data_IF_826928976285
#
_entry.id   IF_826928976285
#
_cell.length_a   1.000
_cell.length_b   1.000
_cell.length_c   1.000
_cell.angle_alpha   90.00
_cell.angle_beta   90.00
_cell.angle_gamma   90.00
#
_symmetry.space_group_name_H-M   'P 1'
#
loop_
_entity.id
_entity.type
_entity.pdbx_description
1 polymer ?
#
# COMPACT_ATOMS: atom_id res chain seq x y z
N UNK A 1 -42.40 65.88 40.69
CA UNK A 1 -42.80 64.66 40.71
C UNK A 1 -42.15 63.45 39.92
N UNK A 2 -41.37 64.16 39.49
CA UNK A 2 -40.20 63.31 38.65
C UNK A 2 -39.34 62.42 38.70
N UNK A 3 -39.11 62.27 40.68
CA UNK A 3 -37.99 61.46 40.80
C UNK A 3 -38.66 60.39 41.34
N UNK A 4 -39.99 60.04 41.51
CA UNK A 4 -40.83 59.23 42.18
C UNK A 4 -41.28 57.96 40.59
N UNK A 5 -41.01 58.91 39.25
CA UNK A 5 -41.19 57.92 38.19
C UNK A 5 -40.18 57.05 38.20
N UNK A 6 -38.88 57.71 38.46
CA UNK A 6 -37.49 56.72 37.64
C UNK A 6 -36.78 56.13 38.43
N UNK A 7 -37.85 55.65 39.92
CA UNK A 7 -37.01 54.88 40.70
C UNK A 7 -38.19 53.46 40.48
N UNK A 8 -39.49 53.67 40.00
CA UNK A 8 -40.32 52.61 39.66
C UNK A 8 -39.58 52.02 38.33
N UNK A 9 -39.50 52.74 37.65
CA UNK A 9 -38.98 52.54 36.25
C UNK A 9 -37.83 51.70 36.39
N UNK A 10 -36.42 52.21 37.20
CA UNK A 10 -35.07 51.31 37.30
C UNK A 10 -35.50 49.70 38.00
N UNK A 11 -37.21 49.82 38.62
CA UNK A 11 -36.88 48.49 39.82
C UNK A 11 -37.58 47.43 38.66
N UNK A 12 -38.47 48.18 37.31
CA UNK A 12 -38.92 47.56 36.24
C UNK A 12 -37.89 46.66 35.35
N UNK A 13 -36.92 47.49 35.16
CA UNK A 13 -35.63 47.54 33.96
C UNK A 13 -34.87 45.93 35.08
N UNK A 14 -34.52 45.89 36.24
CA UNK A 14 -34.20 45.04 36.88
C UNK A 14 -34.68 43.93 36.83
N UNK A 15 -36.01 43.76 37.29
CA UNK A 15 -36.57 42.91 37.15
C UNK A 15 -36.63 42.01 36.24
N UNK A 16 -37.03 42.61 34.73
CA UNK A 16 -36.63 42.07 33.43
C UNK A 16 -35.36 41.63 33.05
N UNK A 17 -34.56 42.16 33.39
CA UNK A 17 -32.98 42.10 32.93
C UNK A 17 -32.96 40.38 33.86
N UNK A 18 -33.29 40.25 35.24
CA UNK A 18 -33.60 38.86 35.88
C UNK A 18 -33.93 37.86 35.63
N UNK A 19 -35.01 38.17 34.66
CA UNK A 19 -35.71 37.29 33.80
C UNK A 19 -35.51 36.62 32.89
N UNK A 20 -34.84 37.62 32.20
CA UNK A 20 -33.96 37.64 30.61
C UNK A 20 -33.12 36.47 31.29
N UNK A 21 -31.97 36.82 32.07
CA UNK A 21 -30.72 36.26 32.61
C UNK A 21 -31.26 34.79 32.84
N UNK A 22 -32.15 34.69 33.10
CA UNK A 22 -32.98 33.18 34.33
C UNK A 22 -33.27 32.20 33.05
N UNK A 23 -33.64 33.09 31.78
CA UNK A 23 -34.59 32.35 30.93
C UNK A 23 -33.17 31.81 29.62
N UNK A 24 -31.90 32.57 29.69
CA UNK A 24 -30.73 32.36 29.20
C UNK A 24 -29.70 31.39 29.96
N UNK A 25 -29.89 31.09 31.03
CA UNK A 25 -29.65 30.18 31.65
C UNK A 25 -30.30 28.74 31.52
N UNK A 26 -31.50 29.01 31.55
CA UNK A 26 -32.28 27.74 30.98
C UNK A 26 -32.03 26.94 29.81
N UNK A 27 -32.12 28.20 28.88
CA UNK A 27 -31.91 27.54 27.46
C UNK A 27 -30.34 27.27 27.56
N UNK A 28 -29.44 27.56 27.97
CA UNK A 28 -28.37 27.08 27.89
C UNK A 28 -27.65 25.95 28.51
N UNK A 29 -28.97 25.99 29.99
CA UNK A 29 -28.62 24.58 30.28
C UNK A 29 -29.35 23.10 29.35
N UNK A 30 -30.49 23.72 29.07
CA UNK A 30 -31.06 22.63 28.14
C UNK A 30 -30.37 22.61 26.99
N UNK A 31 -29.81 24.01 26.43
CA UNK A 31 -28.82 23.28 25.32
C UNK A 31 -27.89 22.30 25.44
N UNK A 32 -26.95 22.44 26.80
CA UNK A 32 -26.04 21.54 27.01
C UNK A 32 -26.56 19.77 27.41
N UNK A 33 -27.29 20.03 28.44
CA UNK A 33 -28.19 18.50 28.25
C UNK A 33 -28.54 17.83 26.52
N UNK A 34 -29.26 18.99 25.96
CA UNK A 34 -29.60 18.33 24.71
C UNK A 34 -28.36 17.70 23.86
N UNK A 35 -27.30 18.54 24.28
CA UNK A 35 -25.72 18.09 23.49
C UNK A 35 -25.33 16.97 23.87
N UNK A 36 -24.65 16.78 25.29
CA UNK A 36 -24.84 15.40 25.58
C UNK A 36 -25.46 14.43 25.82
N UNK A 37 -26.75 14.79 25.74
CA UNK A 37 -27.89 13.49 24.94
C UNK A 37 -27.37 13.18 23.45
N UNK A 38 -27.72 13.96 22.76
CA UNK A 38 -27.44 13.58 21.31
C UNK A 38 -25.86 12.56 21.25
N UNK A 39 -24.89 13.26 21.91
CA UNK A 39 -23.74 12.54 22.03
C UNK A 39 -23.84 10.97 22.30
N UNK A 40 -24.46 10.83 23.69
CA UNK A 40 -24.83 9.49 24.32
C UNK A 40 -25.41 8.62 23.30
N UNK A 41 -27.11 9.31 22.75
CA UNK A 41 -27.78 8.79 21.55
C UNK A 41 -27.21 8.70 20.29
N UNK A 42 -26.34 9.03 19.69
CA UNK A 42 -25.57 9.41 18.83
C UNK A 42 -24.34 8.28 18.47
N UNK A 43 -24.03 8.10 19.57
CA UNK A 43 -22.96 6.99 19.82
C UNK A 43 -23.46 5.58 19.42
N UNK A 44 -24.38 5.50 20.34
CA UNK A 44 -25.67 4.17 20.07
C UNK A 44 -26.05 4.07 18.59
N UNK A 45 -27.01 5.17 18.02
CA UNK A 45 -26.56 5.11 16.58
C UNK A 45 -26.20 4.77 15.65
N UNK A 46 -24.84 5.16 15.82
CA UNK A 46 -24.00 4.87 14.86
C UNK A 46 -23.49 3.66 15.05
N UNK A 47 -22.99 3.11 15.99
CA UNK A 47 -22.63 1.85 16.66
C UNK A 47 -24.21 0.58 15.54
N UNK A 48 -25.50 0.99 16.11
CA UNK A 48 -26.20 0.07 15.15
C UNK A 48 -26.43 0.58 13.83
N UNK A 49 -26.14 1.37 13.17
CA UNK A 49 -25.91 1.49 11.71
C UNK A 49 -24.89 0.68 11.46
N UNK A 50 -23.32 1.18 12.06
CA UNK A 50 -22.35 0.02 11.74
C UNK A 50 -22.35 -1.05 11.39
N UNK A 51 -22.98 -1.82 12.96
CA UNK A 51 -23.47 -3.06 12.84
C UNK A 51 -24.23 -3.85 11.71
N UNK A 52 -25.32 -2.71 11.24
CA UNK A 52 -25.90 -3.38 9.97
C UNK A 52 -25.64 -3.36 8.53
N UNK A 53 -24.44 -2.15 8.83
CA UNK A 53 -23.38 -2.13 7.75
C UNK A 53 -22.72 -3.36 7.44
N UNK A 54 -22.33 -4.04 8.73
CA UNK A 54 -21.54 -4.91 8.65
C UNK A 54 -22.60 -6.55 8.34
N UNK A 55 -23.72 -6.09 8.84
CA UNK A 55 -24.11 -7.22 8.54
C UNK A 55 -24.77 -7.38 6.87
N UNK A 56 -25.22 -6.06 6.11
CA UNK A 56 -25.60 -6.19 4.56
C UNK A 56 -24.54 -6.45 4.01
N UNK A 57 -23.01 -6.32 4.51
CA UNK A 57 -21.76 -6.59 3.96
C UNK A 57 -21.56 -8.18 3.66
N UNK A 58 -21.89 -8.40 5.43
CA UNK A 58 -21.91 -9.87 5.31
C UNK A 58 -22.50 -10.49 4.15
N UNK A 59 -24.20 -10.22 4.33
CA UNK A 59 -25.25 -10.79 3.51
C UNK A 59 -24.87 -10.63 1.77
N UNK A 60 -24.39 -9.32 1.60
CA UNK A 60 -23.66 -9.00 0.53
C UNK A 60 -22.68 -10.09 -0.35
N UNK A 61 -21.58 -9.98 0.60
CA UNK A 61 -20.49 -10.72 0.10
C UNK A 61 -21.15 -12.01 0.16
N UNK A 62 -21.52 -13.03 0.95
CA UNK A 62 -22.41 -14.40 0.73
C UNK A 62 -23.31 -14.59 -0.62
N UNK A 63 -24.00 -13.34 -0.72
CA UNK A 63 -24.41 -13.37 -2.06
C UNK A 63 -23.87 -12.79 -3.35
N UNK A 64 -22.81 -11.79 -3.04
CA UNK A 64 -21.86 -12.26 -4.73
C UNK A 64 -20.90 -13.09 -4.35
N UNK A 65 -20.07 -13.64 -3.31
CA UNK A 65 -19.36 -14.98 -3.69
C UNK A 65 -20.57 -15.97 -3.81
N UNK A 66 -21.40 -16.25 -3.62
CA UNK A 66 -21.90 -17.39 -4.29
C UNK A 66 -22.63 -17.69 -5.44
N UNK A 67 -23.20 -15.94 -5.84
CA UNK A 67 -23.51 -15.92 -7.09
C UNK A 67 -22.42 -16.05 -8.84
N UNK A 68 -21.03 -15.24 -7.69
CA UNK A 68 -20.06 -15.42 -8.91
C UNK A 68 -19.07 -16.72 -8.79
N UNK A 69 -19.04 -17.58 -7.29
CA UNK A 69 -18.81 -18.53 -7.92
C UNK A 69 -19.74 -19.27 -8.82
N UNK A 70 -21.04 -19.33 -8.48
CA UNK A 70 -22.20 -20.57 -9.21
C UNK A 70 -22.12 -20.11 -10.53
N UNK A 71 -22.31 -18.65 -10.98
CA UNK A 71 -22.13 -18.37 -12.28
C UNK A 71 -20.54 -18.48 -13.20
N UNK A 72 -19.49 -17.97 -12.26
CA UNK A 72 -18.16 -18.37 -13.36
C UNK A 72 -17.86 -19.76 -13.33
N UNK A 73 -18.46 -21.10 -12.16
CA UNK A 73 -18.25 -22.42 -12.04
C UNK A 73 -19.07 -22.97 -13.36
N UNK A 74 -19.86 -22.58 -13.45
CA UNK A 74 -20.87 -22.89 -14.70
C UNK A 74 -20.71 -22.30 -16.27
N UNK A 75 -19.87 -21.54 -16.17
CA UNK A 75 -19.58 -20.55 -17.40
C UNK A 75 -17.83 -21.03 -17.30
N UNK A 76 -16.89 -21.27 -16.79
CA UNK A 76 -15.38 -21.07 -17.46
C UNK A 76 -14.58 -21.35 -16.66
N UNK A 77 -14.05 -23.05 -16.97
CA UNK A 77 -12.80 -23.29 -16.43
C UNK A 77 -11.87 -22.22 -17.58
N UNK A 78 -11.86 -21.49 -18.67
CA UNK A 78 -11.36 -20.66 -19.38
C UNK A 78 -11.43 -19.28 -19.00
N UNK A 79 -12.18 -18.61 -18.54
CA UNK A 79 -12.07 -17.31 -18.15
C UNK A 79 -11.46 -17.81 -16.65
N UNK A 80 -11.60 -18.43 -15.79
CA UNK A 80 -10.89 -18.32 -14.46
C UNK A 80 -9.36 -18.62 -14.46
N UNK A 81 -9.05 -19.75 -16.12
CA UNK A 81 -6.92 -19.07 -16.07
C UNK A 81 -6.52 -17.89 -16.96
N UNK A 82 -7.53 -17.37 -17.12
CA UNK A 82 -7.14 -16.39 -17.39
C UNK A 82 -7.05 -14.48 -16.41
N UNK A 83 -7.98 -14.83 -15.40
CA UNK A 83 -8.27 -14.40 -14.34
C UNK A 83 -7.25 -14.04 -13.70
N UNK A 84 -6.52 -15.49 -13.52
CA UNK A 84 -5.78 -16.33 -12.41
C UNK A 84 -3.90 -15.26 -13.22
N UNK A 85 -4.10 -15.73 -14.75
CA UNK A 85 -3.12 -14.52 -15.47
C UNK A 85 -3.11 -13.06 -15.13
N UNK A 86 -4.36 -12.54 -15.14
CA UNK A 86 -4.14 -10.97 -14.84
C UNK A 86 -4.03 -10.94 -13.37
N UNK A 87 -4.24 -12.01 -12.41
CA UNK A 87 -3.78 -11.70 -11.00
C UNK A 87 -2.61 -11.68 -10.75
N UNK A 88 -1.70 -12.63 -11.38
CA UNK A 88 -0.55 -12.81 -11.42
C UNK A 88 0.02 -11.48 -11.81
N UNK A 89 -0.09 -10.83 -12.99
CA UNK A 89 0.31 -10.20 -13.83
C UNK A 89 0.41 -8.96 -12.81
N UNK A 90 -0.42 -8.84 -12.24
CA UNK A 90 -0.53 -7.57 -10.89
C UNK A 90 0.05 -7.66 -10.15
N UNK A 91 0.05 -8.98 -9.19
CA UNK A 91 1.15 -9.48 -8.03
C UNK A 91 2.35 -9.31 -8.45
N UNK A 92 2.92 -9.58 -9.67
CA UNK A 92 4.09 -9.41 -10.57
C UNK A 92 4.60 -8.25 -10.28
N UNK A 93 3.57 -7.14 -11.27
CA UNK A 93 3.92 -5.14 -10.83
C UNK A 93 3.96 -5.51 -9.52
N UNK A 94 3.20 -5.51 -8.75
CA UNK A 94 3.44 -5.18 -7.28
C UNK A 94 4.69 -4.89 -6.54
N UNK A 95 5.62 -6.37 -6.78
CA UNK A 95 6.44 -7.46 -6.27
C UNK A 95 7.57 -6.32 -6.73
N UNK A 96 7.39 -6.06 -8.33
CA UNK A 96 8.68 -5.48 -9.01
C UNK A 96 8.78 -4.09 -8.74
N UNK A 97 7.27 -3.26 -8.00
CA UNK A 97 7.60 -2.12 -7.54
C UNK A 97 8.03 -1.70 -6.14
N UNK A 98 8.15 -3.11 -5.46
CA UNK A 98 8.55 -3.32 -4.31
C UNK A 98 10.54 -3.63 -4.70
N UNK A 99 10.70 -3.52 -5.87
CA UNK A 99 12.05 -3.52 -6.01
C UNK A 99 12.79 -4.99 -5.84
N UNK A 100 11.89 -6.60 -5.68
CA UNK A 100 12.13 -7.49 -5.62
C UNK A 100 12.66 -8.29 -7.08
N UNK A 101 13.57 -8.52 -7.69
CA UNK A 101 13.88 -8.91 -8.98
C UNK A 101 13.25 -9.62 -9.19
N UNK A 102 12.60 -10.61 -10.41
CA UNK A 102 11.61 -11.32 -11.69
C UNK A 102 12.72 -12.45 -10.96
N UNK A 103 12.06 -13.44 -11.76
CA UNK A 103 12.53 -14.49 -11.71
C UNK A 103 13.33 -14.96 -13.35
N UNK A 104 12.53 -14.24 -14.61
CA UNK A 104 13.22 -13.83 -15.33
C UNK A 104 14.27 -12.69 -15.71
N UNK A 105 14.33 -12.01 -14.84
CA UNK A 105 15.30 -11.15 -14.65
C UNK A 105 16.91 -11.94 -13.93
N UNK A 106 17.16 -12.55 -13.51
CA UNK A 106 17.47 -13.55 -12.66
C UNK A 106 18.11 -14.54 -13.83
N UNK A 107 17.05 -15.31 -14.36
CA UNK A 107 17.37 -16.36 -15.45
C UNK A 107 18.85 -15.19 -16.31
N UNK A 108 18.22 -13.87 -16.81
CA UNK A 108 19.09 -13.31 -18.09
C UNK A 108 19.88 -12.70 -17.49
N UNK A 109 20.20 -12.48 -16.12
CA UNK A 109 21.54 -11.97 -15.32
C UNK A 109 22.49 -13.60 -15.41
N UNK A 110 21.77 -14.63 -15.12
CA UNK A 110 22.96 -15.86 -15.12
C UNK A 110 23.36 -16.08 -16.79
N UNK A 111 22.08 -15.89 -17.56
CA UNK A 111 22.92 -16.35 -19.16
C UNK A 111 24.28 -15.42 -19.63
N UNK A 112 24.17 -13.93 -18.77
CA UNK A 112 24.70 -13.10 -18.92
C UNK A 112 26.36 -13.06 -18.36
N UNK A 113 25.94 -13.54 -17.08
CA UNK A 113 27.15 -14.35 -16.74
C UNK A 113 27.72 -15.02 -17.28
N UNK A 114 27.19 -16.09 -17.31
CA UNK A 114 27.49 -17.13 -17.71
C UNK A 114 28.53 -16.99 -19.07
N UNK A 115 28.11 -16.24 -20.03
CA UNK A 115 29.03 -15.61 -21.24
C UNK A 115 29.93 -14.80 -20.81
N UNK A 116 30.18 -14.26 -19.85
CA UNK A 116 30.84 -13.18 -19.26
C UNK A 116 32.16 -14.26 -18.94
N UNK A 117 31.55 -15.24 -18.07
CA UNK A 117 32.75 -16.02 -17.47
C UNK A 117 33.27 -16.76 -18.98
N UNK A 118 32.67 -17.18 -19.84
CA UNK A 118 32.95 -18.26 -20.71
C UNK A 118 34.20 -17.21 -21.46
N UNK A 119 33.74 -16.01 -22.04
CA UNK A 119 35.18 -15.13 -22.60
C UNK A 119 35.65 -14.37 -21.31
N UNK A 120 35.58 -14.37 -20.35
CA UNK A 120 36.86 -14.21 -19.17
C UNK A 120 38.31 -15.99 -19.40
N UNK A 121 37.27 -16.71 -19.62
CA UNK A 121 37.99 -17.77 -19.31
C UNK A 121 39.22 -18.11 -20.65
N UNK A 122 38.28 -17.77 -22.02
CA UNK A 122 38.93 -17.72 -23.46
C UNK A 122 40.14 -16.50 -23.30
N UNK A 123 39.84 -15.35 -22.80
CA UNK A 123 41.03 -14.09 -22.24
C UNK A 123 42.21 -14.67 -21.15
N UNK A 124 42.16 -15.24 -20.41
CA UNK A 124 42.86 -15.22 -19.37
C UNK A 124 43.74 -16.78 -19.97
N UNK A 125 43.21 -17.93 -20.95
CA UNK A 125 44.19 -18.46 -21.61
C UNK A 125 45.19 -17.88 -22.69
N UNK A 126 44.09 -17.21 -22.98
CA UNK A 126 45.26 -16.79 -24.51
C UNK A 126 46.11 -15.54 -24.07
N UNK A 127 46.80 -15.31 -22.75
CA UNK A 127 48.50 -14.79 -22.81
C UNK A 127 49.04 -15.77 -23.40
N UNK A 128 50.35 -15.37 -24.19
CA UNK A 128 50.55 -15.98 -25.07
C UNK A 128 51.80 -16.23 -24.56
N UNK A 129 52.44 -18.09 -24.60
CA UNK A 129 53.02 -18.29 -23.97
C UNK A 129 54.07 -18.00 -25.29
N UNK A 130 54.86 -17.85 -25.10
CA UNK A 130 56.37 -17.10 -25.96
C UNK A 130 56.68 -18.82 -26.31
N UNK A 131 56.34 -20.06 -27.10
CA UNK A 131 57.71 -20.66 -27.60
C UNK A 131 58.71 -20.39 -28.77
N UNK A 132 59.66 -20.52 -28.32
CA UNK A 132 60.85 -20.58 -29.13
C UNK A 132 60.78 -22.29 -29.04
N UNK A 133 61.29 -22.65 -30.45
CA UNK A 133 61.49 -24.15 -30.29
C UNK A 133 62.98 -24.74 -30.71
N UNK A 134 63.02 -26.20 -30.17
CA UNK A 134 64.02 -27.44 -30.07
C UNK A 134 65.00 -27.48 -30.11
N UNK A 135 66.10 -27.81 -29.76
CA UNK A 135 67.41 -28.03 -29.53
C UNK A 135 67.49 -29.40 -30.63
N UNK A 136 68.40 -28.94 -31.60
CA UNK A 136 69.23 -30.01 -32.63
C UNK A 136 70.62 -29.68 -32.33
N UNK A 137 71.11 -30.97 -31.66
CA UNK A 137 72.28 -31.89 -31.64
C UNK A 137 73.78 -30.94 -32.37
N UNK A 138 74.25 -31.43 -31.18
CA UNK A 138 75.79 -31.63 -31.68
C UNK A 138 76.40 -31.91 -32.87
N UNK A 139 76.92 -31.66 -33.45
CA UNK A 139 78.32 -32.54 -34.04
C UNK A 139 79.33 -31.56 -34.39
N UNK A 140 81.17 -32.09 -33.70
CA UNK A 140 82.30 -31.47 -33.82
C UNK A 140 82.75 -32.65 -34.33
N UNK A 141 83.65 -32.34 -35.79
CA UNK A 141 84.99 -31.62 -35.94
C UNK A 141 84.80 -31.27 -37.22
N UNK A 142 86.07 -30.01 -37.61
CA UNK A 142 86.92 -30.28 -38.16
C UNK A 142 88.19 -29.38 -38.44
N UNK A 143 89.30 -28.93 -37.66
CA UNK A 143 90.61 -28.16 -38.22
C UNK A 143 91.31 -28.88 -39.28
N UNK A 144 92.02 -28.52 -39.89
CA UNK A 144 92.92 -27.03 -40.43
C UNK A 144 93.14 -25.74 -40.90
N UNK A 145 94.41 -25.21 -40.78
CA UNK A 145 95.51 -24.25 -41.72
C UNK A 145 94.44 -23.24 -42.28
N UNK A 146 94.93 -21.65 -41.59
CA UNK A 146 96.72 -21.30 -41.14
C UNK A 146 96.67 -20.11 -40.67
#
# INVERSE_FOLDING_TARGET
MAKKQTETQVGFDIHLANKVRESAHQIWDAGLGAFAKAQVEGNKVFEALVSEGEALKAKTRKNVAGLRVSEMANKATGTWDKLEQVFEDRVARAIAKLGVPSRKEIDELTKRLNLLTDALERKVVAKPARKSPAAAKSVKPVKPTK
#
